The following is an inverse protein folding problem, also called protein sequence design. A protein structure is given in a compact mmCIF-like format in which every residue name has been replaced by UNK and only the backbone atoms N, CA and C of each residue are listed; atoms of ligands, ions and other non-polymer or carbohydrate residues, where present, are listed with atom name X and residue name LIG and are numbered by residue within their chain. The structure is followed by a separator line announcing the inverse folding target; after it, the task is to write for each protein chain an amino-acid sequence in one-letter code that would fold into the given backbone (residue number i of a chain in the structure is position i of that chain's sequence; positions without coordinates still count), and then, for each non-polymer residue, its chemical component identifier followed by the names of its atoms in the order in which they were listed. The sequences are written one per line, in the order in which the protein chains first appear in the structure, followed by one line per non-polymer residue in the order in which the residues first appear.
data_IF_845200238633
#
_entry.id   IF_845200238633
#
_cell.length_a   1.000
_cell.length_b   1.000
_cell.length_c   1.000
_cell.angle_alpha   90.00
_cell.angle_beta   90.00
_cell.angle_gamma   90.00
#
_symmetry.space_group_name_H-M   'P 1'
#
loop_
_entity.id
_entity.type
_entity.pdbx_description
1 polymer ?
#
# COMPACT_ATOMS: atom_id res chain seq x y z
N UNK A 1 -2.89 -37.52 52.70
CA UNK A 1 -3.48 -36.86 53.34
C UNK A 1 -3.51 -35.00 52.97
N UNK A 2 -2.54 -34.47 53.62
CA UNK A 2 -2.25 -33.42 53.48
C UNK A 2 -1.11 -33.10 52.11
N UNK A 3 -0.32 -33.68 51.39
CA UNK A 3 0.09 -33.46 50.26
C UNK A 3 -0.83 -34.01 49.06
N UNK A 4 -2.05 -34.61 49.15
CA UNK A 4 -3.13 -34.99 48.40
C UNK A 4 -3.90 -33.95 48.04
N UNK A 5 -4.58 -33.15 49.40
CA UNK A 5 -5.10 -31.97 49.54
C UNK A 5 -4.32 -30.54 48.41
N UNK A 6 -3.07 -30.76 48.77
CA UNK A 6 -2.09 -29.97 47.87
C UNK A 6 -1.96 -29.60 46.79
N UNK A 7 -1.87 -31.12 46.47
CA UNK A 7 -2.39 -31.42 44.30
C UNK A 7 -3.39 -31.02 43.88
N UNK A 8 -4.51 -31.60 44.57
CA UNK A 8 -6.21 -31.13 43.88
C UNK A 8 -6.06 -29.45 44.08
N UNK A 9 -5.98 -28.79 45.13
CA UNK A 9 -6.14 -27.85 45.07
C UNK A 9 -5.32 -26.68 44.28
N UNK A 10 -4.11 -27.39 44.12
CA UNK A 10 -3.41 -26.54 42.79
C UNK A 10 -3.80 -26.96 41.03
N UNK A 11 -4.12 -27.65 41.19
CA UNK A 11 -5.07 -28.80 40.10
C UNK A 11 -6.48 -27.88 39.09
N UNK A 12 -7.07 -27.65 40.30
CA UNK A 12 -8.27 -26.61 40.62
C UNK A 12 -7.95 -24.85 40.20
N UNK A 13 -7.08 -24.78 41.05
CA UNK A 13 -6.81 -22.80 40.80
C UNK A 13 -6.00 -23.19 39.30
N UNK A 14 -5.37 -24.13 38.85
CA UNK A 14 -4.81 -24.24 37.25
C UNK A 14 -5.98 -23.81 36.47
N UNK A 15 -6.79 -25.16 36.37
CA UNK A 15 -8.53 -24.54 35.85
C UNK A 15 -9.10 -23.56 35.94
N UNK A 16 -8.72 -23.36 36.94
CA UNK A 16 -9.59 -21.95 37.36
C UNK A 16 -9.17 -20.62 36.20
N UNK A 17 -7.75 -20.46 36.44
CA UNK A 17 -7.34 -19.38 35.48
C UNK A 17 -6.67 -19.85 34.11
N UNK A 18 -7.01 -21.28 33.81
CA UNK A 18 -7.17 -21.52 32.40
C UNK A 18 -8.47 -20.79 31.84
N UNK A 19 -9.74 -21.54 32.47
CA UNK A 19 -10.80 -20.88 32.73
C UNK A 19 -11.37 -19.28 32.22
N UNK A 20 -10.52 -18.75 33.47
CA UNK A 20 -10.70 -17.16 32.97
C UNK A 20 -9.94 -16.33 32.35
N UNK A 21 -8.68 -16.54 31.89
CA UNK A 21 -7.72 -16.25 30.93
C UNK A 21 -8.68 -16.89 29.23
N UNK A 22 -9.10 -18.15 29.40
CA UNK A 22 -10.22 -18.56 27.79
C UNK A 22 -10.97 -17.53 27.66
N UNK A 23 -12.13 -17.52 28.71
CA UNK A 23 -12.87 -16.67 28.77
C UNK A 23 -13.02 -14.94 28.18
N UNK A 24 -11.75 -14.43 28.93
CA UNK A 24 -11.92 -12.93 28.67
C UNK A 24 -11.01 -13.15 27.25
N UNK A 25 -9.96 -13.92 26.32
CA UNK A 25 -9.66 -13.92 25.17
C UNK A 25 -11.16 -14.23 24.06
N UNK A 26 -11.59 -14.79 24.65
CA UNK A 26 -13.21 -15.06 23.93
C UNK A 26 -13.73 -14.23 24.31
N UNK A 27 -13.90 -13.42 24.82
CA UNK A 27 -14.83 -11.97 25.10
C UNK A 27 -14.17 -10.88 24.30
N UNK A 28 -12.59 -10.55 24.72
CA UNK A 28 -11.84 -9.73 23.62
C UNK A 28 -12.23 -9.85 21.95
N UNK A 29 -11.82 -11.58 21.91
CA UNK A 29 -12.07 -11.47 20.46
C UNK A 29 -13.44 -11.29 20.01
N UNK A 30 -14.29 -11.43 20.42
CA UNK A 30 -15.89 -11.34 20.48
C UNK A 30 -16.23 -9.75 20.05
N UNK A 31 -15.32 -9.25 20.86
CA UNK A 31 -15.68 -7.48 21.19
C UNK A 31 -15.07 -6.96 20.02
N UNK A 32 -13.94 -7.41 19.76
CA UNK A 32 -13.02 -7.19 18.16
C UNK A 32 -13.69 -7.46 17.06
N UNK A 33 -14.26 -8.59 17.10
CA UNK A 33 -14.90 -9.03 15.68
C UNK A 33 -16.39 -8.17 15.47
N UNK A 34 -16.84 -7.74 16.59
CA UNK A 34 -17.82 -6.82 16.33
C UNK A 34 -17.63 -5.52 16.09
N UNK A 35 -16.62 -5.04 16.29
CA UNK A 35 -16.13 -3.60 15.70
C UNK A 35 -15.43 -3.52 14.13
N UNK A 36 -14.87 -4.93 14.00
CA UNK A 36 -14.48 -5.41 12.31
C UNK A 36 -15.54 -5.56 11.74
N UNK A 37 -16.72 -5.72 12.17
CA UNK A 37 -17.69 -5.77 11.29
C UNK A 37 -18.41 -4.55 11.05
N UNK A 38 -18.24 -3.49 11.72
CA UNK A 38 -19.31 -2.04 11.66
C UNK A 38 -18.40 -1.02 11.06
N UNK A 39 -16.98 -1.36 10.90
CA UNK A 39 -16.14 -0.14 9.68
C UNK A 39 -15.86 -0.54 8.75
N UNK A 40 -15.60 0.33 7.99
CA UNK A 40 -15.08 -0.12 6.88
C UNK A 40 -13.42 -0.20 7.22
N UNK A 41 -12.95 -0.88 6.93
CA UNK A 41 -11.42 -1.43 6.81
C UNK A 41 -10.60 -0.94 5.95
N UNK A 42 -9.13 -0.53 5.86
CA UNK A 42 -8.36 -0.51 4.70
C UNK A 42 -7.08 -0.33 4.76
N UNK A 43 -6.45 -0.90 3.91
CA UNK A 43 -4.91 -1.33 4.29
C UNK A 43 -4.49 -0.47 3.11
N UNK A 44 -3.90 0.81 3.11
CA UNK A 44 -2.93 1.97 2.21
C UNK A 44 -2.10 1.50 1.23
N UNK A 45 -1.13 0.08 1.83
CA UNK A 45 -0.20 -0.19 0.69
C UNK A 45 -0.70 -2.12 0.43
N UNK A 46 -1.31 -2.43 -0.28
CA UNK A 46 -1.41 -3.59 -1.12
C UNK A 46 -0.53 -3.85 -2.36
N UNK A 47 0.64 -4.25 -2.56
CA UNK A 47 1.20 -4.76 -3.29
C UNK A 47 0.67 -5.64 -4.20
N UNK A 48 0.60 -5.86 -6.12
CA UNK A 48 0.53 -6.27 -6.45
C UNK A 48 1.78 -7.23 -7.59
N UNK A 49 1.17 -8.11 -8.26
CA UNK A 49 2.18 -8.84 -8.80
C UNK A 49 1.43 -9.09 -10.42
N UNK A 50 1.86 -8.68 -11.18
CA UNK A 50 1.42 -8.89 -12.86
C UNK A 50 0.64 -10.17 -12.99
N UNK A 51 1.81 -11.60 -12.62
CA UNK A 51 1.56 -12.77 -12.66
C UNK A 51 -0.15 -13.27 -11.61
N UNK A 52 -0.31 -12.86 -10.63
CA UNK A 52 -1.82 -12.77 -10.55
C UNK A 52 -2.57 -11.93 -11.13
N UNK A 53 -2.48 -11.04 -12.35
CA UNK A 53 -3.91 -10.96 -13.14
C UNK A 53 -3.59 -11.27 -14.73
N UNK A 54 -3.80 -12.80 -14.77
CA UNK A 54 -4.55 -13.23 -15.70
C UNK A 54 -5.55 -14.10 -16.43
N UNK A 55 -5.93 -13.94 -17.15
CA UNK A 55 -7.29 -15.08 -17.14
C UNK A 55 -7.28 -15.97 -16.34
N UNK A 56 -6.27 -16.76 -16.48
CA UNK A 56 -6.35 -18.30 -15.06
C UNK A 56 -6.00 -18.26 -14.00
N UNK A 57 -4.94 -16.88 -13.52
CA UNK A 57 -4.75 -16.78 -12.24
C UNK A 57 -5.08 -14.84 -11.80
N UNK A 58 -6.20 -14.96 -10.75
CA UNK A 58 -6.00 -13.41 -10.97
C UNK A 58 -6.72 -13.29 -9.55
N UNK A 59 -7.16 -11.99 -9.13
CA UNK A 59 -7.66 -12.10 -7.40
C UNK A 59 -8.62 -12.26 -7.25
N UNK A 60 -9.45 -12.83 -8.18
CA UNK A 60 -10.66 -13.66 -8.02
C UNK A 60 -11.17 -14.77 -7.60
N UNK A 61 -9.55 -15.63 -7.44
CA UNK A 61 -9.09 -16.55 -6.33
C UNK A 61 -8.12 -16.57 -5.84
N UNK A 62 -8.03 -17.33 -4.80
CA UNK A 62 -6.72 -17.82 -3.74
C UNK A 62 -5.77 -17.94 -4.20
N UNK A 63 -4.98 -16.72 -4.61
CA UNK A 63 -3.72 -17.04 -5.38
C UNK A 63 -2.71 -17.33 -4.04
N UNK A 64 -1.69 -17.20 -4.27
CA UNK A 64 -0.04 -16.95 -3.30
C UNK A 64 0.01 -15.41 -2.74
N UNK A 65 -0.66 -14.27 -3.47
CA UNK A 65 -0.34 -12.91 -3.00
C UNK A 65 -1.15 -13.04 -1.32
N UNK A 66 -0.79 -12.22 -0.34
CA UNK A 66 -1.12 -11.91 0.24
C UNK A 66 -2.73 -11.54 0.40
N UNK A 67 -3.25 -10.56 -0.27
CA UNK A 67 -4.09 -9.98 -0.44
C UNK A 67 -4.88 -10.37 -2.06
N UNK A 68 -6.28 -10.87 -2.04
CA UNK A 68 -6.87 -11.42 -3.31
C UNK A 68 -9.17 -11.54 -2.75
N UNK A 69 -9.68 -11.16 -3.65
CA UNK A 69 -10.82 -11.12 -3.26
C UNK A 69 -11.28 -12.18 -1.95
N UNK A 70 -10.87 -13.72 -2.45
CA UNK A 70 -11.56 -14.85 -1.30
C UNK A 70 -10.42 -14.35 0.54
N UNK A 71 -9.43 -13.64 -0.04
CA UNK A 71 -8.73 -13.29 1.40
C UNK A 71 -9.74 -11.95 2.24
N UNK A 72 -9.45 -10.87 1.10
CA UNK A 72 -10.82 -10.06 1.38
C UNK A 72 -12.04 -10.14 2.64
N UNK A 73 -12.34 -10.99 1.70
CA UNK A 73 -13.85 -11.33 2.09
C UNK A 73 -13.39 -12.15 3.61
N UNK A 74 -12.63 -12.93 3.19
CA UNK A 74 -12.20 -13.94 4.89
C UNK A 74 -11.80 -13.03 6.16
N UNK A 75 -11.21 -12.18 5.64
CA UNK A 75 -10.82 -11.36 6.57
C UNK A 75 -11.35 -10.23 6.71
N UNK A 76 -12.37 -9.90 6.21
CA UNK A 76 -13.36 -8.67 6.37
C UNK A 76 -12.13 -7.34 5.78
N UNK A 77 -11.72 -7.20 4.69
CA UNK A 77 -10.65 -6.01 4.55
C UNK A 77 -11.67 -5.78 3.17
N UNK A 78 -11.76 -4.17 3.84
CA UNK A 78 -13.42 -4.02 2.54
C UNK A 78 -12.54 -3.02 1.65
N UNK A 79 -11.39 -1.93 1.80
CA UNK A 79 -10.66 -1.42 1.15
C UNK A 79 -9.81 -1.89 1.07
N UNK A 80 -8.87 -1.96 -0.34
CA UNK A 80 -7.25 -2.53 -0.47
C UNK A 80 -6.72 -1.12 -1.67
N UNK A 81 -5.73 -0.44 -0.79
CA UNK A 81 -5.07 0.37 -2.10
C UNK A 81 -3.71 -0.55 -2.87
N UNK A 82 -4.28 -1.11 -4.45
CA UNK A 82 -3.03 -1.55 -4.95
C UNK A 82 -2.28 -0.87 -5.75
N UNK A 83 -1.66 -1.46 -5.17
CA UNK A 83 0.05 -0.61 -5.86
C UNK A 83 0.81 -0.33 -7.33
N UNK A 84 0.61 0.09 -8.06
CA UNK A 84 1.39 0.75 -9.17
C UNK A 84 3.41 0.95 -8.21
N UNK A 85 3.66 -0.15 -8.30
CA UNK A 85 5.12 -0.07 -7.37
C UNK A 85 6.05 -0.30 -8.92
N UNK A 86 6.71 0.73 -8.93
CA UNK A 86 8.41 0.89 -9.78
C UNK A 86 9.69 0.79 -9.23
N UNK A 87 10.31 -0.20 -9.15
CA UNK A 87 11.96 -0.31 -8.71
C UNK A 87 12.51 0.55 -9.40
N UNK A 88 13.50 1.20 -8.86
CA UNK A 88 14.71 2.02 -9.04
C UNK A 88 15.22 1.62 -10.07
N UNK A 89 15.86 2.38 -11.14
CA UNK A 89 16.48 2.10 -11.81
C UNK A 89 17.38 3.12 -12.24
N UNK A 90 18.29 3.00 -13.49
CA UNK A 90 18.91 4.54 -14.31
C UNK A 90 18.13 5.33 -14.74
N UNK A 91 18.69 6.47 -14.31
CA UNK A 91 17.75 7.70 -14.71
C UNK A 91 18.45 8.11 -16.22
N UNK A 92 18.00 7.56 -17.05
CA UNK A 92 18.06 7.48 -18.18
C UNK A 92 16.92 7.54 -19.16
N UNK A 93 16.61 8.00 -20.27
CA UNK A 93 15.30 7.79 -20.99
C UNK A 93 15.16 6.51 -21.40
N UNK A 94 16.21 5.34 -21.50
CA UNK A 94 15.87 3.98 -21.31
C UNK A 94 15.40 3.12 -19.78
N UNK A 95 15.43 3.77 -18.73
CA UNK A 95 15.34 3.53 -17.28
C UNK A 95 14.06 3.96 -17.58
N UNK A 96 13.39 5.14 -17.75
CA UNK A 96 11.79 6.29 -18.05
C UNK A 96 10.87 4.63 -18.46
N UNK A 97 11.40 4.66 -19.92
CA UNK A 97 10.35 4.12 -20.63
C UNK A 97 10.60 2.82 -20.15
N UNK A 98 10.80 1.84 -19.77
CA UNK A 98 10.51 0.80 -18.96
C UNK A 98 9.79 0.79 -17.82
N UNK A 99 10.21 1.93 -16.85
CA UNK A 99 9.50 2.18 -15.75
C UNK A 99 7.86 2.71 -15.95
N UNK A 100 7.79 3.14 -17.18
CA UNK A 100 6.35 3.90 -17.53
C UNK A 100 5.53 2.88 -18.55
N UNK A 101 6.15 1.39 -18.50
CA UNK A 101 5.71 0.56 -19.22
C UNK A 101 4.89 -0.31 -17.89
N UNK A 102 5.93 -0.49 -16.99
CA UNK A 102 5.42 -1.31 -15.67
C UNK A 102 4.54 -0.85 -14.83
N UNK A 103 4.56 0.96 -14.89
CA UNK A 103 3.08 1.36 -14.28
C UNK A 103 2.08 1.28 -15.37
N UNK A 104 1.94 1.23 -16.26
CA UNK A 104 0.95 1.06 -17.26
C UNK A 104 0.75 -0.34 -16.78
N UNK A 105 1.03 -1.21 -17.28
CA UNK A 105 1.25 -2.85 -16.83
C UNK A 105 -0.12 -2.94 -15.86
N UNK A 106 0.72 -2.17 -15.26
CA UNK A 106 0.19 -2.00 -13.34
C UNK A 106 -1.47 -1.95 -13.41
N UNK A 107 -1.38 -0.72 -13.75
CA UNK A 107 -3.06 0.10 -13.81
C UNK A 107 -3.91 -0.56 -14.81
N UNK A 108 -3.42 -0.96 -16.20
CA UNK A 108 -4.11 -2.01 -16.46
C UNK A 108 -4.87 -3.12 -16.08
N UNK A 109 -3.78 -4.69 -15.36
CA UNK A 109 -4.16 -4.83 -14.52
C UNK A 109 -5.19 -4.70 -13.69
N UNK A 110 -5.12 -3.65 -12.82
CA UNK A 110 -6.27 -3.37 -11.58
C UNK A 110 -7.23 -2.83 -12.29
N UNK A 111 -7.65 -1.90 -13.82
CA UNK A 111 -8.71 -1.68 -13.81
C UNK A 111 -9.30 -3.31 -14.87
N UNK A 112 -8.52 -4.37 -15.71
CA UNK A 112 -9.04 -5.68 -15.66
C UNK A 112 -9.72 -6.48 -14.13
N UNK A 113 -8.99 -6.19 -12.99
CA UNK A 113 -9.79 -6.64 -12.19
C UNK A 113 -11.29 -6.16 -11.72
N UNK A 114 -11.61 -5.17 -11.77
CA UNK A 114 -12.88 -4.08 -11.45
C UNK A 114 -14.09 -4.36 -12.68
N UNK A 115 -13.18 -4.24 -13.92
CA UNK A 115 -14.19 -4.08 -14.94
C UNK A 115 -14.41 -5.34 -15.65
N UNK A 116 -13.04 -6.23 -15.77
CA UNK A 116 -13.35 -7.34 -16.85
C UNK A 116 -13.40 -8.77 -15.83
N UNK A 117 -13.25 -8.90 -14.96
CA UNK A 117 -13.12 -10.04 -14.21
C UNK A 117 -13.84 -10.33 -12.71
N UNK A 118 -13.96 -9.15 -12.08
CA UNK A 118 -14.94 -8.85 -11.25
C UNK A 118 -15.87 -7.86 -11.07
N UNK A 119 -16.18 -7.66 -11.84
CA UNK A 119 -17.06 -6.43 -12.16
C UNK A 119 -18.20 -6.18 -10.95
N UNK A 120 -18.90 -7.27 -10.42
CA UNK A 120 -20.39 -7.44 -9.86
C UNK A 120 -19.36 -7.89 -8.11
N UNK A 121 -17.72 -8.02 -7.83
CA UNK A 121 -17.33 -8.35 -6.36
C UNK A 121 -16.35 -6.89 -6.31
N UNK A 122 -16.04 -6.27 -7.10
CA UNK A 122 -15.20 -5.13 -6.66
C UNK A 122 -15.55 -3.91 -7.33
N UNK A 123 -14.76 -2.61 -7.12
CA UNK A 123 -15.08 -1.51 -7.89
C UNK A 123 -13.84 -0.44 -7.30
N UNK A 124 -13.72 0.33 -8.22
CA UNK A 124 -12.36 1.33 -8.43
C UNK A 124 -13.51 2.63 -7.80
N UNK A 125 -12.88 2.87 -6.58
CA UNK A 125 -13.20 4.47 -5.79
C UNK A 125 -12.02 5.78 -5.89
N UNK A 126 -12.74 6.64 -6.16
CA UNK A 126 -11.63 7.41 -6.70
C UNK A 126 -11.80 8.82 -5.79
N UNK A 127 -12.31 8.35 -4.79
CA UNK A 127 -13.05 9.50 -3.60
C UNK A 127 -13.68 8.72 -2.34
N UNK A 128 -13.53 9.34 -1.46
CA UNK A 128 -14.15 8.85 -0.20
C UNK A 128 -16.16 8.51 -0.38
N UNK A 129 -16.34 9.66 -0.91
CA UNK A 129 -17.76 9.34 -1.92
C UNK A 129 -18.50 8.18 -2.41
N UNK A 130 -17.36 7.77 -3.28
CA UNK A 130 -17.39 6.25 -3.54
C UNK A 130 -17.07 4.79 -3.21
N UNK A 131 -15.85 5.37 -1.75
CA UNK A 131 -15.92 4.36 -0.86
C UNK A 131 -17.56 3.84 -0.22
N UNK A 132 -17.75 4.65 0.26
CA UNK A 132 -19.29 4.70 1.11
C UNK A 132 -20.12 4.08 -0.11
N UNK A 133 -20.50 4.69 -1.19
CA UNK A 133 -21.12 4.11 -2.23
C UNK A 133 -21.16 2.75 -2.45
N UNK A 134 -19.51 1.88 -2.48
CA UNK A 134 -19.57 0.89 -3.50
C UNK A 134 -20.06 0.09 -1.83
N UNK A 135 -19.22 0.51 -0.95
CA UNK A 135 -19.26 -0.18 0.46
C UNK A 135 -20.60 -0.80 0.36
N UNK A 136 -21.28 0.28 0.56
CA UNK A 136 -23.13 0.06 0.53
C UNK A 136 -23.78 -1.07 -0.53
N UNK A 137 -23.14 -0.79 -1.48
CA UNK A 137 -23.23 -2.37 -2.47
C UNK A 137 -23.19 -3.19 -1.93
N UNK A 138 -22.02 -3.52 -1.52
CA UNK A 138 -21.52 -5.21 -0.29
C UNK A 138 -20.41 -5.42 -1.50
N UNK A 139 -20.14 -4.18 -2.56
CA UNK A 139 -18.42 -4.80 -3.44
C UNK A 139 -17.25 -3.85 -2.00
N UNK A 140 -16.27 -4.86 -2.58
CA UNK A 140 -14.76 -4.56 -1.90
C UNK A 140 -14.19 -3.58 -2.74
N UNK A 141 -13.76 -2.79 -2.26
CA UNK A 141 -13.08 -1.82 -2.87
C UNK A 141 -11.66 -1.30 -3.24
N UNK A 142 -11.37 -1.65 -4.74
CA UNK A 142 -9.78 -1.03 -5.06
C UNK A 142 -9.36 0.47 -4.98
N UNK A 143 -8.53 1.00 -4.18
CA UNK A 143 -7.60 2.20 -4.50
C UNK A 143 -6.27 1.95 -5.32
N UNK A 144 -6.15 3.37 -5.86
CA UNK A 144 -4.92 3.44 -6.54
C UNK A 144 -3.58 3.80 -5.60
N UNK A 145 -2.27 3.23 -5.87
CA UNK A 145 -1.54 3.71 -5.16
C UNK A 145 -0.32 3.83 -6.11
N UNK A 146 0.79 5.05 -6.02
CA UNK A 146 2.04 5.23 -7.30
C UNK A 146 2.79 4.70 -6.00
N UNK A 147 3.67 3.92 -5.95
CA UNK A 147 5.19 3.52 -5.35
C UNK A 147 6.29 3.99 -6.39
N UNK A 148 6.62 4.93 -5.82
CA UNK A 148 8.00 5.42 -6.67
C UNK A 148 7.63 5.79 -8.23
N UNK A 149 7.78 7.21 -8.02
CA UNK A 149 7.64 8.98 -9.27
C UNK A 149 8.34 8.06 -10.24
N UNK A 150 9.30 7.41 -10.15
CA UNK A 150 10.66 7.16 -11.46
C UNK A 150 9.75 6.96 -12.69
N UNK A 151 8.68 5.94 -12.60
CA UNK A 151 8.11 6.19 -14.18
C UNK A 151 7.53 7.31 -14.77
N UNK A 152 7.43 8.29 -13.84
CA UNK A 152 6.92 9.40 -14.67
C UNK A 152 8.21 10.28 -15.63
N UNK A 153 9.10 9.60 -15.83
CA UNK A 153 10.48 10.63 -16.16
C UNK A 153 10.57 11.85 -16.38
N UNK A 154 11.18 12.67 -16.89
CA UNK A 154 11.04 13.92 -16.62
C UNK A 154 9.77 14.94 -17.37
N UNK A 155 8.50 14.40 -17.64
CA UNK A 155 7.32 14.50 -18.18
C UNK A 155 6.17 14.64 -17.07
N UNK A 156 5.71 15.95 -16.46
CA UNK A 156 5.32 16.36 -15.32
C UNK A 156 3.76 15.58 -15.55
N UNK A 157 3.55 15.93 -16.54
CA UNK A 157 1.91 15.65 -17.07
C UNK A 157 1.78 14.01 -17.05
N UNK A 158 2.38 13.50 -16.74
CA UNK A 158 2.40 11.98 -16.61
C UNK A 158 1.75 12.35 -15.29
N UNK A 159 1.88 12.72 -14.47
CA UNK A 159 0.93 13.14 -13.05
C UNK A 159 -0.31 12.69 -13.30
N UNK A 160 -0.85 14.26 -14.01
CA UNK A 160 -2.51 14.49 -14.23
C UNK A 160 -2.80 12.83 -15.30
N UNK A 161 -1.87 12.28 -16.11
CA UNK A 161 -2.20 10.52 -17.08
C UNK A 161 -2.34 9.77 -15.57
N UNK A 162 -1.60 9.76 -14.75
CA UNK A 162 -1.59 8.38 -13.53
C UNK A 162 -3.06 9.31 -12.65
N UNK A 163 -3.47 10.56 -12.53
CA UNK A 163 -4.46 10.81 -11.56
C UNK A 163 -5.92 10.60 -12.60
N UNK A 164 -5.95 10.39 -13.77
CA UNK A 164 -6.39 9.80 -14.72
C UNK A 164 -7.27 8.34 -14.55
N UNK A 165 -5.89 8.00 -14.73
CA UNK A 165 -5.87 6.10 -14.27
C UNK A 165 -6.51 5.97 -12.74
N UNK A 166 -6.79 6.71 -12.08
CA UNK A 166 -7.36 6.51 -10.67
C UNK A 166 -6.00 6.80 -9.48
N UNK A 167 -4.59 7.11 -9.73
CA UNK A 167 -4.10 7.35 -9.08
C UNK A 167 -4.57 8.35 -7.83
N UNK A 168 -4.51 7.73 -6.34
CA UNK A 168 -5.02 8.68 -5.30
C UNK A 168 -3.73 9.15 -4.13
N UNK A 169 -2.79 8.71 -4.90
CA UNK A 169 -1.47 8.82 -3.68
C UNK A 169 -0.24 8.84 -4.31
N UNK A 170 0.58 9.59 -4.30
CA UNK A 170 2.25 8.93 -5.00
C UNK A 170 3.23 9.60 -3.98
N UNK A 171 4.04 8.01 -3.71
CA UNK A 171 5.49 8.49 -3.05
C UNK A 171 6.69 8.92 -4.21
N UNK A 172 7.66 10.19 -4.02
CA UNK A 172 8.46 10.36 -5.26
C UNK A 172 9.62 10.01 -5.16
N UNK A 173 9.50 9.04 -3.92
CA UNK A 173 10.59 8.39 -4.45
C UNK A 173 10.86 6.39 -3.66
N UNK A 174 11.42 5.35 -3.83
CA UNK A 174 11.24 4.22 -2.99
C UNK A 174 12.86 3.98 -2.64
N UNK A 175 13.25 2.46 -2.70
CA UNK A 175 14.92 2.52 -2.64
C UNK A 175 15.74 2.78 -4.19
N UNK A 176 16.30 4.00 -3.59
CA UNK A 176 17.28 4.71 -4.55
C UNK A 176 17.29 5.92 -5.03
N UNK A 177 17.44 6.99 -5.48
CA UNK A 177 17.24 8.33 -5.58
C UNK A 177 16.78 8.24 -7.37
N UNK A 178 15.33 9.27 -6.78
CA UNK A 178 14.91 9.34 -8.43
C UNK A 178 14.72 10.46 -8.89
N UNK A 179 14.15 11.29 -10.18
CA UNK A 179 14.49 12.51 -10.80
C UNK A 179 14.00 13.71 -9.72
N UNK A 180 12.80 13.11 -9.05
CA UNK A 180 12.76 14.16 -8.36
C UNK A 180 12.73 14.32 -6.74
N UNK A 181 12.86 13.03 -6.18
CA UNK A 181 13.47 13.32 -4.35
C UNK A 181 14.57 12.22 -4.58
N UNK A 182 15.30 12.92 -3.38
CA UNK A 182 16.52 11.57 -2.60
C UNK A 182 15.11 11.07 -1.79
N UNK A 183 16.01 9.66 -1.57
CA UNK A 183 15.70 8.19 -0.81
C UNK A 183 15.91 8.22 0.41
N UNK A 184 15.07 7.60 1.37
CA UNK A 184 15.91 7.64 2.94
C UNK A 184 16.83 6.67 2.83
N UNK A 185 17.05 5.52 2.09
CA UNK A 185 18.30 4.48 2.13
C UNK A 185 19.84 5.24 1.47
N UNK A 186 19.82 5.85 0.62
CA UNK A 186 20.49 7.06 -0.45
C UNK A 186 20.67 5.68 -1.45
N UNK A 187 21.29 5.99 -2.11
CA UNK A 187 22.66 5.21 -2.93
C UNK A 187 23.32 4.19 -2.41
N UNK A 188 22.71 2.99 -2.02
CA UNK A 188 24.12 1.47 -1.57
C UNK A 188 24.91 1.31 -2.69
N UNK A 189 26.09 2.08 -2.62
CA UNK A 189 27.27 1.59 -3.25
C UNK A 189 27.95 2.68 -4.36
N UNK A 190 28.03 4.26 -4.21
CA UNK A 190 29.24 4.24 -4.39
C UNK A 190 30.58 5.01 -3.62
N UNK A 191 31.25 4.26 -3.41
CA UNK A 191 32.67 4.41 -2.73
C UNK A 191 33.67 5.36 -3.31
N UNK A 192 33.30 6.34 -3.42
CA UNK A 192 34.87 7.72 -3.79
C UNK A 192 33.68 8.55 -2.62
N UNK A 193 34.54 8.51 -1.67
CA UNK A 193 34.40 9.71 -0.35
C UNK A 193 34.32 9.06 0.93
N UNK A 194 34.42 8.78 2.42
CA UNK A 194 34.64 8.74 3.63
C UNK A 194 32.66 8.71 4.09
N UNK A 195 32.02 7.83 3.03
CA UNK A 195 31.74 7.20 4.38
C UNK A 195 30.38 8.16 4.58
N UNK A 196 29.10 8.40 3.61
CA UNK A 196 28.24 9.40 4.22
C UNK A 196 27.14 9.12 3.17
N UNK A 197 25.82 8.85 2.92
CA UNK A 197 24.85 8.74 1.88
C UNK A 197 25.11 9.73 0.98
N UNK A 198 25.49 9.43 -0.49
CA UNK A 198 25.84 10.13 -1.67
C UNK A 198 23.97 11.43 -2.11
N UNK A 199 23.80 12.06 -1.15
CA UNK A 199 22.70 13.00 -1.79
C UNK A 199 22.53 13.37 -2.93
N UNK A 200 21.35 13.28 -3.91
CA UNK A 200 21.62 13.68 -5.10
C UNK A 200 20.37 15.22 -4.82
N UNK A 201 20.23 15.48 -4.02
CA UNK A 201 18.90 16.70 -4.04
C UNK A 201 19.46 17.42 -3.29
N UNK A 202 19.86 16.86 -1.84
CA UNK A 202 19.23 17.53 -0.76
C UNK A 202 18.40 17.79 -0.21
N UNK A 203 17.14 16.29 -0.77
CA UNK A 203 15.87 16.70 -0.25
C UNK A 203 15.20 16.59 -2.13
N UNK A 204 14.32 17.44 -2.39
CA UNK A 204 13.64 17.25 -3.01
C UNK A 204 14.39 18.14 -4.77
N UNK A 205 14.22 17.56 -6.03
CA UNK A 205 14.75 18.47 -7.04
C UNK A 205 14.36 19.05 -6.62
N UNK A 206 14.46 20.45 -7.88
CA UNK A 206 13.62 21.48 -8.83
C UNK A 206 12.16 20.93 -9.18
N UNK A 207 12.09 20.17 -9.61
CA UNK A 207 11.18 18.91 -10.41
C UNK A 207 10.43 18.15 -9.60
N UNK A 208 11.51 18.03 -8.40
CA UNK A 208 10.46 17.18 -7.75
C UNK A 208 9.55 18.16 -6.63
N UNK A 209 9.84 19.58 -6.39
CA UNK A 209 9.21 20.60 -5.99
C UNK A 209 7.89 21.49 -7.06
N UNK A 210 8.16 21.24 -8.33
CA UNK A 210 6.84 21.39 -8.94
C UNK A 210 5.90 20.38 -9.57
N UNK A 211 6.72 18.73 -8.94
CA UNK A 211 5.73 17.69 -8.82
C UNK A 211 4.66 17.96 -7.44
N UNK A 212 5.20 18.27 -6.62
CA UNK A 212 4.57 18.09 -5.56
C UNK A 212 3.37 19.28 -5.36
N UNK A 213 3.65 20.40 -6.16
CA UNK A 213 2.38 21.47 -6.85
C UNK A 213 1.65 20.81 -7.28
N UNK A 214 1.97 19.86 -8.19
CA UNK A 214 0.58 19.66 -9.41
C UNK A 214 0.10 18.43 -8.46
N UNK A 215 0.85 17.68 -7.86
CA UNK A 215 -0.23 16.75 -7.26
C UNK A 215 -0.91 17.61 -6.41
N UNK A 216 -0.81 19.09 -5.55
CA UNK A 216 -1.54 19.53 -4.83
C UNK A 216 -2.58 20.07 -5.87
N UNK A 217 -2.16 20.55 -6.82
CA UNK A 217 -3.46 21.39 -7.70
C UNK A 217 -4.35 19.71 -7.97
N UNK A 218 -4.09 18.57 -8.59
CA UNK A 218 -4.85 17.31 -8.86
C UNK A 218 -5.47 16.61 -7.46
N UNK A 219 -4.94 16.98 -6.05
CA UNK A 219 -5.41 16.18 -5.14
C UNK A 219 -5.09 15.15 -5.08
N UNK A 220 -4.17 14.48 -5.55
CA UNK A 220 -3.40 13.39 -5.11
C UNK A 220 -2.53 13.82 -3.54
N UNK A 221 -2.95 13.05 -3.09
CA UNK A 221 -2.14 12.72 -1.79
C UNK A 221 -0.41 12.11 -1.70
N UNK A 222 -0.04 12.93 -1.22
CA UNK A 222 1.52 12.90 -0.79
C UNK A 222 2.43 12.07 -0.14
N UNK A 223 2.73 10.88 -0.66
CA UNK A 223 3.26 9.71 0.27
C UNK A 223 4.86 9.91 0.46
N UNK A 224 4.42 10.16 1.80
CA UNK A 224 6.11 10.73 2.57
C UNK A 224 6.83 9.15 3.02
N UNK A 225 6.26 7.86 2.89
CA UNK A 225 6.98 6.50 2.59
C UNK A 225 8.57 6.26 1.84
N UNK A 226 9.20 6.08 1.89
CA UNK A 226 10.96 6.02 1.53
C UNK A 226 11.50 7.45 0.86
N UNK A 227 11.21 8.34 1.08
CA UNK A 227 11.54 9.59 0.81
C UNK A 227 12.56 10.34 1.84
N UNK A 228 13.69 10.73 1.69
CA UNK A 228 14.35 10.97 2.20
C UNK A 228 13.71 11.97 3.41
N UNK A 229 14.41 12.11 4.71
CA UNK A 229 14.21 12.93 5.87
C UNK A 229 14.43 14.64 5.24
N UNK A 230 14.71 14.90 4.76
CA UNK A 230 15.13 16.08 3.88
C UNK A 230 14.04 16.59 2.90
N UNK A 231 13.94 15.48 2.46
CA UNK A 231 12.76 15.84 1.28
C UNK A 231 11.13 15.78 1.92
N UNK A 232 11.24 14.09 3.08
CA UNK A 232 9.60 14.78 3.62
C UNK A 232 9.60 16.04 4.37
N UNK A 233 10.84 16.83 4.72
CA UNK A 233 10.67 18.28 5.47
C UNK A 233 10.41 19.37 4.28
N UNK A 234 10.71 19.38 2.89
CA UNK A 234 10.23 19.76 2.06
C UNK A 234 9.46 19.75 1.69
N UNK A 235 9.15 18.67 1.08
CA UNK A 235 7.47 18.24 0.91
C UNK A 235 6.30 19.09 1.17
N UNK A 236 6.42 18.93 2.58
CA UNK A 236 5.59 19.66 4.33
C UNK A 236 5.72 21.03 4.39
N UNK A 237 6.74 21.65 3.83
CA UNK A 237 7.02 23.32 3.71
C UNK A 237 6.32 23.93 2.47
N UNK A 238 5.62 23.18 1.30
CA UNK A 238 5.37 23.18 -0.14
C UNK A 238 3.42 23.44 -0.03
#
# INVERSE_FOLDING_TARGET
LSKEKNHIIVIVLAIITFFIVYQDEIIVEKNTMEIHNEIITLDTHCDINLRNFTDQNNYTVNTDSQVNLPKMIDGGLDVAWFIVFTGQDSLNENGYKRAYKNAIDKFEAIHRLVEEYAPDQIELALSEEDVYKINAKGKKIAMIGVENAYPLGEDLSNIEKFYNLGARYMSLAHNGHSQFSDSNTGEKGNTYGDGWQNWMHNGLSDKGKEAILEMNRLGIMIDVSHPSKEAIRQMIEI
#
